data_IF_270515376229
#
_entry.id   IF_270515376229
#
_cell.length_a   1.000
_cell.length_b   1.000
_cell.length_c   1.000
_cell.angle_alpha   90.00
_cell.angle_beta   90.00
_cell.angle_gamma   90.00
#
_symmetry.space_group_name_H-M   'P 1'
#
loop_
_entity.id
_entity.type
_entity.pdbx_description
1 polymer ?
#
# COMPACT_ATOMS: atom_id res chain seq x y z
N UNK A 1 13.30 10.60 31.47
CA UNK A 1 14.32 9.12 30.56
C UNK A 1 13.13 8.00 30.17
N UNK A 2 12.40 7.80 29.17
CA UNK A 2 11.72 6.36 28.50
C UNK A 2 12.75 5.36 28.92
N UNK A 3 12.03 4.74 30.07
CA UNK A 3 12.99 2.98 30.61
C UNK A 3 12.08 2.05 29.06
N UNK A 4 13.01 2.29 28.48
CA UNK A 4 13.01 1.49 26.64
C UNK A 4 12.94 -0.13 27.30
N UNK A 5 12.52 -0.88 27.68
CA UNK A 5 12.77 -2.56 28.51
C UNK A 5 12.42 -2.81 26.78
N UNK A 6 13.66 -3.79 27.12
CA UNK A 6 13.52 -4.88 26.07
C UNK A 6 12.09 -5.48 25.21
N UNK A 7 11.42 -5.73 26.40
CA UNK A 7 10.08 -6.27 26.18
C UNK A 7 9.47 -5.19 25.29
N UNK A 8 8.94 -4.35 25.45
CA UNK A 8 8.41 -2.51 25.20
C UNK A 8 9.02 -2.41 23.68
N UNK A 9 10.65 -2.89 23.31
CA UNK A 9 11.19 -2.43 22.26
C UNK A 9 10.54 -3.79 21.34
N UNK A 10 10.67 -5.00 21.82
CA UNK A 10 10.33 -6.23 20.92
C UNK A 10 8.99 -5.89 20.75
N UNK A 11 8.06 -5.54 21.53
CA UNK A 11 6.35 -5.73 21.27
C UNK A 11 6.13 -4.71 20.00
N UNK A 12 6.81 -3.26 20.24
CA UNK A 12 6.76 -2.66 18.94
C UNK A 12 6.42 -2.57 17.62
N UNK A 13 8.30 -3.46 17.85
CA UNK A 13 8.86 -3.95 16.81
C UNK A 13 8.17 -4.94 15.84
N UNK A 14 7.61 -6.03 16.71
CA UNK A 14 6.45 -7.09 16.12
C UNK A 14 5.40 -6.56 15.77
N UNK A 15 4.89 -5.83 15.99
CA UNK A 15 3.51 -4.70 15.73
C UNK A 15 3.66 -4.26 14.79
N UNK A 16 4.51 -3.47 14.54
CA UNK A 16 4.98 -2.31 13.57
C UNK A 16 5.23 -3.35 12.13
N UNK A 17 5.92 -4.53 12.66
CA UNK A 17 6.67 -5.53 11.38
C UNK A 17 5.56 -6.15 11.40
N UNK A 18 4.00 -6.74 11.88
CA UNK A 18 2.95 -7.14 11.21
C UNK A 18 2.10 -6.04 10.44
N UNK A 19 2.25 -5.52 11.02
CA UNK A 19 1.17 -4.11 10.55
C UNK A 19 1.81 -3.82 8.79
N UNK A 20 3.11 -3.53 8.92
CA UNK A 20 3.69 -3.42 7.93
C UNK A 20 4.34 -4.03 6.38
N UNK A 21 4.62 -4.78 7.21
CA UNK A 21 5.37 -5.96 6.46
C UNK A 21 4.29 -6.67 4.97
N UNK A 22 2.86 -6.97 5.17
CA UNK A 22 1.98 -7.04 4.09
C UNK A 22 1.85 -5.92 3.14
N UNK A 23 1.89 -4.62 4.15
CA UNK A 23 2.07 -2.89 2.81
C UNK A 23 3.41 -3.32 1.99
N UNK A 24 4.31 -3.26 2.52
CA UNK A 24 5.44 -3.69 1.67
C UNK A 24 5.39 -4.65 1.02
N UNK A 25 4.91 -5.65 1.40
CA UNK A 25 4.88 -6.94 0.16
C UNK A 25 3.90 -6.33 -1.49
N UNK A 26 2.87 -5.64 -0.90
CA UNK A 26 2.05 -4.98 -1.76
C UNK A 26 2.87 -4.01 -3.06
N UNK A 27 3.74 -3.19 -2.09
CA UNK A 27 4.44 -2.23 -2.91
C UNK A 27 5.10 -3.43 -3.87
N UNK A 28 5.83 -4.03 -3.15
CA UNK A 28 7.19 -4.87 -4.05
C UNK A 28 6.49 -5.38 -5.03
N UNK A 29 5.03 -6.19 -4.83
CA UNK A 29 3.97 -6.33 -5.86
C UNK A 29 3.56 -5.49 -6.88
N UNK A 30 3.44 -4.45 -6.83
CA UNK A 30 2.72 -3.50 -7.71
C UNK A 30 4.49 -2.84 -8.56
N UNK A 31 5.14 -3.39 -8.46
CA UNK A 31 6.15 -3.28 -9.38
C UNK A 31 6.57 -4.80 -10.39
N UNK A 32 5.51 -5.91 -9.98
CA UNK A 32 5.21 -7.04 -10.75
C UNK A 32 5.52 -6.70 -11.85
N UNK A 33 5.45 -7.31 -13.29
CA UNK A 33 5.10 -7.08 -14.22
C UNK A 33 3.66 -8.02 -14.81
N UNK A 34 3.81 -9.27 -14.18
CA UNK A 34 2.63 -10.21 -14.15
C UNK A 34 1.16 -9.70 -13.16
N UNK A 35 0.38 -10.08 -13.91
CA UNK A 35 -0.84 -9.99 -13.34
C UNK A 35 -1.10 -11.14 -11.87
N UNK A 36 -0.39 -11.81 -11.86
CA UNK A 36 -0.23 -13.05 -10.94
C UNK A 36 0.51 -12.87 -9.77
N UNK A 37 0.40 -12.69 -9.12
CA UNK A 37 1.03 -12.38 -7.55
C UNK A 37 2.55 -13.56 -7.31
N UNK A 38 1.45 -14.69 -8.08
CA UNK A 38 2.80 -16.29 -8.09
C UNK A 38 3.81 -16.05 -8.92
N UNK A 39 3.38 -15.64 -9.85
CA UNK A 39 4.64 -15.48 -10.99
C UNK A 39 5.47 -14.24 -11.15
N UNK A 40 6.36 -13.81 -10.47
CA UNK A 40 7.48 -12.83 -10.79
C UNK A 40 8.02 -12.83 -12.11
N UNK A 41 7.36 -11.58 -13.34
CA UNK A 41 7.63 -11.70 -14.38
C UNK A 41 8.79 -10.61 -14.34
N UNK A 42 9.07 -10.02 -13.63
CA UNK A 42 10.01 -8.51 -13.84
C UNK A 42 9.52 -7.52 -13.28
N UNK A 43 10.23 -6.92 -12.77
CA UNK A 43 10.36 -5.27 -12.36
C UNK A 43 9.75 -4.38 -13.49
N UNK A 44 8.52 -3.93 -13.38
CA UNK A 44 8.11 -2.97 -14.06
C UNK A 44 6.87 -1.76 -13.51
N UNK A 45 7.01 -1.17 -13.85
CA UNK A 45 5.60 0.78 -13.56
C UNK A 45 4.91 0.60 -14.64
N UNK A 46 4.34 -0.41 -15.20
CA UNK A 46 3.49 -0.42 -16.66
C UNK A 46 1.94 0.02 -15.86
N UNK A 47 1.31 -0.59 -14.56
CA UNK A 47 0.51 -0.94 -14.25
C UNK A 47 -0.23 0.67 -13.67
N UNK A 48 1.26 1.83 -13.23
CA UNK A 48 1.27 3.28 -12.79
C UNK A 48 0.40 3.88 -14.19
N UNK A 49 1.03 3.38 -15.21
CA UNK A 49 1.00 4.29 -16.72
C UNK A 49 -0.34 3.68 -17.08
N UNK A 50 -1.35 2.43 -16.86
CA UNK A 50 -2.32 2.03 -17.18
C UNK A 50 -3.28 2.37 -16.24
N UNK A 51 -3.27 2.95 -14.85
CA UNK A 51 -4.02 3.27 -14.10
C UNK A 51 -4.10 4.64 -14.32
N UNK A 52 -3.11 5.38 -14.89
CA UNK A 52 -3.43 6.89 -15.54
C UNK A 52 -4.92 7.01 -16.63
N UNK A 53 -4.30 5.90 -17.71
CA UNK A 53 -5.15 5.84 -18.43
C UNK A 53 -6.00 5.21 -18.63
N UNK A 54 -6.43 4.83 -17.40
CA UNK A 54 -8.32 4.70 -16.96
C UNK A 54 -8.94 5.62 -16.69
N UNK A 55 -9.85 6.09 -17.35
CA UNK A 55 -10.95 7.48 -16.41
C UNK A 55 -11.75 7.00 -15.89
N UNK A 56 -12.56 5.56 -16.05
CA UNK A 56 -13.22 5.17 -15.33
C UNK A 56 -12.68 4.98 -13.80
N UNK A 57 -11.77 4.81 -13.80
CA UNK A 57 -11.29 4.14 -12.38
C UNK A 57 -10.46 5.63 -11.74
N UNK A 58 -9.93 6.47 -12.76
CA UNK A 58 -9.57 8.19 -12.01
C UNK A 58 -11.16 8.70 -11.50
N UNK A 59 -12.16 8.60 -12.53
CA UNK A 59 -13.36 9.37 -11.81
C UNK A 59 -13.79 8.97 -10.76
N UNK A 60 -14.05 7.30 -10.74
CA UNK A 60 -14.49 6.71 -9.31
C UNK A 60 -13.28 6.95 -8.27
N UNK A 61 -12.35 7.17 -8.15
CA UNK A 61 -11.53 7.75 -7.33
C UNK A 61 -11.68 9.08 -6.63
N UNK A 62 -11.49 10.19 -7.46
CA UNK A 62 -12.54 11.50 -7.97
C UNK A 62 -13.85 11.58 -6.74
N UNK A 63 -14.07 10.44 -7.32
CA UNK A 63 -15.84 10.30 -6.74
C UNK A 63 -15.60 10.16 -5.42
N UNK A 64 -15.12 9.07 -4.61
CA UNK A 64 -14.43 9.17 -3.91
C UNK A 64 -14.22 9.75 -2.62
N UNK A 65 -12.87 10.32 -2.77
CA UNK A 65 -12.48 11.49 -2.54
C UNK A 65 -13.17 12.78 -2.35
N UNK A 66 -13.97 12.86 -2.84
CA UNK A 66 -15.58 14.05 -2.54
C UNK A 66 -15.93 13.81 -1.91
N UNK A 67 -16.32 12.92 -1.89
CA UNK A 67 -17.60 11.70 -0.71
C UNK A 67 -16.80 11.93 0.64
N UNK A 68 -15.32 11.76 0.36
CA UNK A 68 -14.65 11.62 1.96
C UNK A 68 -14.27 12.96 2.73
N UNK A 69 -13.77 13.77 1.93
CA UNK A 69 -13.96 15.23 1.93
C UNK A 69 -15.51 16.16 2.71
N UNK A 70 -16.45 15.56 1.53
CA UNK A 70 -17.56 16.19 2.21
C UNK A 70 -18.15 15.50 3.52
N UNK A 71 -18.49 14.42 3.35
CA UNK A 71 -18.59 13.34 4.83
C UNK A 71 -18.10 13.20 6.17
N UNK A 72 -16.62 13.70 6.46
CA UNK A 72 -15.69 14.15 7.25
C UNK A 72 -15.67 15.42 7.82
N UNK A 73 -17.24 16.41 8.08
CA UNK A 73 -17.63 17.55 8.52
C UNK A 73 -19.03 16.84 9.04
#
# INVERSE_FOLDING_TARGET
MMRLSWFNVVSLTLGFAFLYVPMLILVIYSFNESKLVTVWAGFSTKWYGELMQNQAFLDAALVTLKVAVMSST
#
